data_IF_971911376260
#
_entry.id   IF_971911376260
#
_cell.length_a   1.000
_cell.length_b   1.000
_cell.length_c   1.000
_cell.angle_alpha   90.00
_cell.angle_beta   90.00
_cell.angle_gamma   90.00
#
_symmetry.space_group_name_H-M   'P 1'
#
loop_
_entity.id
_entity.type
_entity.pdbx_description
1 polymer ?
#
# COMPACT_ATOMS: atom_id res chain seq x y z
N UNK A 1 15.48 17.61 6.30
CA UNK A 1 15.66 16.81 5.07
C UNK A 1 13.72 16.23 4.74
N UNK A 2 13.22 15.68 5.23
CA UNK A 2 12.06 15.00 4.86
C UNK A 2 11.19 16.67 4.10
N UNK A 3 11.13 16.78 4.99
CA UNK A 3 10.05 18.35 4.52
C UNK A 3 10.50 19.08 3.30
N UNK A 4 11.65 19.09 2.58
CA UNK A 4 12.25 19.66 2.13
C UNK A 4 11.73 18.45 0.63
N UNK A 5 11.97 17.20 0.46
CA UNK A 5 12.04 16.31 -0.38
C UNK A 5 10.40 16.56 -0.40
N UNK A 6 9.40 16.07 0.38
CA UNK A 6 8.49 15.74 0.32
C UNK A 6 7.54 16.97 -0.32
N UNK A 7 8.14 18.29 0.15
CA UNK A 7 7.42 19.14 -1.13
C UNK A 7 7.86 19.20 -1.99
N UNK A 8 8.97 18.93 -2.36
CA UNK A 8 9.64 18.92 -3.44
C UNK A 8 8.86 17.45 -4.93
N UNK A 9 9.03 16.27 -3.89
CA UNK A 9 8.16 15.13 -4.42
C UNK A 9 6.70 15.44 -4.49
N UNK A 10 5.87 16.17 -4.00
CA UNK A 10 4.64 16.24 -3.43
C UNK A 10 4.23 14.87 -2.78
N UNK A 11 5.01 13.99 -2.40
CA UNK A 11 4.95 12.77 -1.36
C UNK A 11 4.54 13.17 0.16
N UNK A 12 3.47 12.95 0.94
CA UNK A 12 3.36 13.15 2.44
C UNK A 12 3.16 11.75 2.69
N UNK A 13 4.46 11.18 3.01
CA UNK A 13 4.58 9.87 4.26
C UNK A 13 6.18 9.98 5.22
N UNK A 14 5.04 9.61 6.35
CA UNK A 14 5.46 10.21 7.48
C UNK A 14 6.70 9.32 7.78
N UNK A 15 8.33 9.73 8.34
CA UNK A 15 9.54 8.80 8.79
C UNK A 15 8.99 8.10 9.93
N UNK A 16 8.26 8.30 10.54
CA UNK A 16 7.32 7.19 11.50
C UNK A 16 6.03 6.13 11.04
N UNK A 17 6.04 6.55 10.19
CA UNK A 17 5.16 5.18 9.57
C UNK A 17 5.71 4.09 9.79
N UNK A 18 4.96 3.02 9.87
CA UNK A 18 5.27 1.55 9.94
C UNK A 18 4.93 0.57 8.40
N UNK A 19 6.69 0.55 8.37
CA UNK A 19 6.74 0.43 6.91
C UNK A 19 7.69 -1.27 6.47
N UNK A 20 7.25 -2.26 6.13
CA UNK A 20 7.94 -3.40 6.26
C UNK A 20 9.11 -3.28 4.97
N UNK A 21 10.19 -4.20 4.32
CA UNK A 21 10.82 -4.05 3.72
C UNK A 21 10.63 -4.42 2.36
N UNK A 22 11.28 -3.71 1.63
CA UNK A 22 10.80 -4.34 0.44
C UNK A 22 9.47 -3.04 -0.70
N UNK A 23 9.16 -2.46 0.17
CA UNK A 23 8.49 -1.30 -0.03
C UNK A 23 9.15 -0.44 -1.22
N UNK A 24 8.15 -0.54 -2.37
CA UNK A 24 8.00 0.06 -3.83
C UNK A 24 7.47 1.11 -4.24
N UNK A 25 7.87 2.37 -4.27
CA UNK A 25 6.76 3.16 -5.19
C UNK A 25 7.31 3.19 -6.77
N UNK A 26 6.39 3.08 -7.34
CA UNK A 26 6.67 3.37 -9.12
C UNK A 26 6.84 4.45 -9.80
N UNK A 27 6.41 5.49 -9.37
CA UNK A 27 6.24 6.71 -9.63
C UNK A 27 6.16 8.12 -7.91
N UNK A 28 6.93 8.28 -7.89
CA UNK A 28 7.12 9.43 -6.47
C UNK A 28 6.24 10.29 -6.59
N UNK A 29 4.81 10.70 -6.80
CA UNK A 29 4.55 12.27 -7.21
C UNK A 29 2.83 11.61 -6.53
N UNK A 30 2.54 13.03 -6.21
CA UNK A 30 1.07 13.20 -5.45
C UNK A 30 1.21 12.24 -4.32
N UNK A 31 1.28 11.38 -3.72
CA UNK A 31 1.33 10.34 -2.87
C UNK A 31 0.67 10.81 -1.02
N UNK A 32 -0.57 10.67 -0.68
CA UNK A 32 -0.52 10.52 0.52
C UNK A 32 -0.96 9.66 1.75
N UNK A 33 -0.17 8.98 2.48
CA UNK A 33 -0.01 8.23 3.58
C UNK A 33 -0.33 8.72 5.16
N UNK A 34 -1.37 8.40 5.65
CA UNK A 34 -1.63 8.56 7.16
C UNK A 34 -0.50 8.04 7.62
N UNK A 35 0.02 8.90 8.60
CA UNK A 35 1.19 8.40 9.26
C UNK A 35 0.77 7.45 10.26
N UNK A 36 0.00 7.00 11.03
CA UNK A 36 -0.51 5.78 11.84
C UNK A 36 -1.10 4.30 11.18
N UNK A 37 -0.71 4.43 9.45
CA UNK A 37 -0.51 3.19 8.57
C UNK A 37 -0.12 2.48 8.98
N UNK A 38 -0.23 0.96 9.12
CA UNK A 38 0.75 -0.13 8.90
C UNK A 38 0.65 -0.72 7.74
N UNK A 39 1.92 -0.61 7.30
CA UNK A 39 2.40 -1.35 5.61
C UNK A 39 2.77 -2.56 5.88
N UNK A 40 2.74 -3.66 5.44
CA UNK A 40 3.43 -4.75 5.31
C UNK A 40 4.73 -5.23 4.43
N UNK A 41 4.91 -6.04 4.02
CA UNK A 41 6.57 -6.03 3.44
C UNK A 41 5.77 -6.40 1.70
N UNK A 42 7.09 -6.08 0.71
CA UNK A 42 7.12 -6.03 -0.40
C UNK A 42 5.25 -5.54 -1.18
N UNK A 43 5.31 -4.21 -0.78
CA UNK A 43 3.74 -3.26 -0.80
C UNK A 43 4.22 -2.57 -1.97
N UNK A 44 3.89 -2.57 -3.24
CA UNK A 44 3.89 -1.44 -4.34
C UNK A 44 2.59 -0.72 -4.07
N UNK A 45 2.75 0.86 -4.26
CA UNK A 45 1.93 1.63 -4.55
C UNK A 45 2.30 1.97 -5.58
N UNK A 46 1.14 3.44 -6.18
CA UNK A 46 1.27 4.00 -7.23
C UNK A 46 1.13 5.30 -7.35
N UNK A 47 1.51 6.27 -8.15
CA UNK A 47 0.85 7.67 -7.78
C UNK A 47 -0.55 7.89 -7.54
N UNK A 48 -0.66 8.93 -6.62
CA UNK A 48 -1.74 9.10 -6.40
C UNK A 48 -2.25 8.49 -5.40
N UNK A 49 -2.08 8.06 -4.74
CA UNK A 49 -2.35 6.83 -4.02
C UNK A 49 -3.13 7.83 -2.56
N UNK A 50 -3.82 7.57 -1.73
CA UNK A 50 -4.68 8.62 -0.84
C UNK A 50 -4.92 7.34 0.07
N UNK A 51 -4.22 7.63 1.69
CA UNK A 51 -4.86 6.59 2.61
C UNK A 51 -5.44 7.88 3.71
N UNK A 52 -6.31 7.55 4.42
CA UNK A 52 -7.10 8.21 4.91
C UNK A 52 -7.71 8.19 6.39
N UNK A 53 -7.36 8.89 7.24
CA UNK A 53 -8.22 8.72 8.37
C UNK A 53 -8.80 9.84 8.80
N UNK A 54 -10.51 10.05 9.59
CA UNK A 54 -10.80 10.86 10.11
C UNK A 54 -10.98 10.15 11.57
N UNK A 55 -10.84 9.20 12.25
CA UNK A 55 -11.40 8.54 13.11
C UNK A 55 -9.95 7.76 13.72
N UNK A 56 -8.44 8.52 13.50
CA UNK A 56 -7.45 7.76 13.99
C UNK A 56 -7.07 6.36 13.56
N UNK A 57 -8.28 5.67 13.24
CA UNK A 57 -7.66 4.04 12.50
C UNK A 57 -7.68 4.11 11.48
N UNK A 58 -6.36 4.04 10.95
CA UNK A 58 -5.98 4.25 9.21
C UNK A 58 -6.01 2.73 9.02
N UNK A 59 -6.15 2.47 7.51
CA UNK A 59 -5.87 0.98 7.18
C UNK A 59 -4.47 0.27 7.72
N UNK A 60 -4.48 -1.27 7.77
CA UNK A 60 -3.77 -1.80 7.67
C UNK A 60 -3.63 -2.79 6.30
N UNK A 61 -2.35 -2.65 5.45
CA UNK A 61 -1.94 -3.56 4.34
C UNK A 61 -1.25 -4.58 4.63
N UNK A 62 -1.67 -5.74 4.37
CA UNK A 62 -0.88 -6.81 4.11
C UNK A 62 0.57 -7.19 3.48
N UNK A 63 1.17 -8.32 3.48
CA UNK A 63 2.09 -8.36 2.40
C UNK A 63 1.98 -8.90 1.16
N UNK A 64 2.84 -8.17 0.26
CA UNK A 64 2.98 -8.75 -1.31
C UNK A 64 1.43 -8.01 -2.08
N UNK A 65 1.25 -6.87 -1.35
CA UNK A 65 0.35 -5.94 -1.75
C UNK A 65 0.53 -5.05 -3.01
N UNK A 66 -0.17 -5.01 -4.17
CA UNK A 66 -0.10 -3.65 -5.09
C UNK A 66 -1.46 -2.81 -4.89
N UNK A 67 -1.54 -1.70 -4.70
CA UNK A 67 -2.09 -0.67 -5.12
C UNK A 67 -2.18 0.24 -5.97
N UNK A 68 -2.47 -0.28 -7.05
CA UNK A 68 -3.21 0.87 -8.40
C UNK A 68 -2.97 2.19 -7.84
N UNK A 69 -2.94 3.23 -9.46
CA UNK A 69 -2.66 4.45 -9.52
C UNK A 69 -4.40 5.56 -9.38
N UNK A 70 -4.38 6.28 -8.75
CA UNK A 70 -5.68 7.37 -8.31
C UNK A 70 -6.44 6.29 -7.14
N UNK A 71 -6.17 5.22 -6.09
CA UNK A 71 -6.34 4.38 -5.35
C UNK A 71 -6.78 5.20 -4.13
N UNK A 72 -8.02 5.20 -3.77
CA UNK A 72 -8.36 5.65 -1.99
C UNK A 72 -9.14 4.94 -0.89
N UNK A 73 -7.86 5.11 0.01
CA UNK A 73 -8.51 3.99 1.18
C UNK A 73 -8.98 4.82 2.42
N UNK A 74 -10.21 4.40 2.53
CA UNK A 74 -10.81 5.07 3.92
C UNK A 74 -10.02 4.48 5.17
N UNK A 75 -10.58 4.75 6.29
CA UNK A 75 -10.10 4.25 7.31
C UNK A 75 -10.67 3.21 7.94
N UNK A 76 -9.91 2.18 9.32
CA UNK A 76 -10.46 0.98 9.20
C UNK A 76 -10.42 -0.22 8.26
N UNK A 77 -9.85 -0.24 7.60
CA UNK A 77 -10.07 -1.30 6.70
C UNK A 77 -8.53 -1.95 6.66
N UNK A 78 -8.81 -3.36 6.37
CA UNK A 78 -7.60 -4.43 6.37
C UNK A 78 -7.09 -4.68 4.65
N UNK A 79 -6.66 -4.40 4.00
CA UNK A 79 -5.74 -5.36 2.73
C UNK A 79 -4.89 -6.19 2.90
N UNK A 80 -6.04 -7.52 2.58
CA UNK A 80 -5.30 -8.71 2.53
C UNK A 80 -3.76 -9.03 1.71
N UNK A 81 -3.02 -9.83 2.44
CA UNK A 81 -1.84 -10.06 1.63
C UNK A 81 -1.78 -11.29 0.32
N UNK A 82 -1.07 -10.17 -0.31
CA UNK A 82 -1.26 -11.12 -2.29
C UNK A 82 -2.30 -10.74 -2.75
N UNK A 83 -3.11 -9.37 -2.39
CA UNK A 83 -4.30 -8.67 -3.00
C UNK A 83 -3.62 -8.01 -4.13
N UNK A 84 -4.33 -7.29 -5.16
CA UNK A 84 -4.35 -6.42 -5.98
C UNK A 84 -5.43 -5.21 -5.86
N UNK A 85 -5.15 -4.26 -5.74
CA UNK A 85 -6.14 -3.26 -5.60
C UNK A 85 -6.08 -2.13 -6.92
N UNK A 86 -6.89 -2.27 -8.00
CA UNK A 86 -6.98 -1.94 -9.69
C UNK A 86 -7.66 -0.08 -9.25
N UNK A 87 -6.57 0.68 -10.28
CA UNK A 87 -6.42 1.92 -10.58
C UNK A 87 -8.21 2.25 -10.14
N UNK A 88 -7.60 3.69 -9.73
CA UNK A 88 -8.92 4.16 -9.37
C UNK A 88 -10.17 3.70 -8.63
N UNK A 89 -10.11 2.32 -7.76
CA UNK A 89 -10.61 2.45 -7.05
C UNK A 89 -10.95 2.53 -5.93
N UNK A 90 -11.96 2.53 -5.15
CA UNK A 90 -12.07 3.67 -3.77
C UNK A 90 -12.38 2.33 -2.76
N UNK A 91 -11.68 1.90 -1.50
CA UNK A 91 -11.59 0.59 -0.54
C UNK A 91 -12.46 1.51 0.29
N UNK A 92 -13.36 0.72 0.65
CA UNK A 92 -14.43 1.38 1.73
C UNK A 92 -14.63 -0.16 2.81
N UNK A 93 -14.06 -1.40 2.77
CA UNK A 93 -14.38 -2.20 3.28
C UNK A 93 -12.82 -3.29 3.33
N UNK A 94 -13.18 -4.12 4.15
CA UNK A 94 -11.71 -5.08 4.39
C UNK A 94 -11.74 -5.93 2.80
N UNK A 95 -10.57 -6.20 2.47
CA UNK A 95 -10.14 -6.92 1.07
C UNK A 95 -9.36 -8.43 0.93
N UNK A 96 -10.15 -9.57 1.01
CA UNK A 96 -9.26 -10.61 1.72
C UNK A 96 -8.02 -11.03 1.28
N UNK A 97 -7.06 -11.47 1.47
CA UNK A 97 -5.76 -12.63 1.17
C UNK A 97 -6.34 -12.90 -0.32
N UNK A 98 -5.48 -13.06 -1.18
CA UNK A 98 -5.15 -13.12 -2.63
C UNK A 98 -6.32 -12.44 -3.50
N UNK A 99 -6.82 -11.64 -3.06
CA UNK A 99 -7.83 -10.98 -3.36
C UNK A 99 -7.61 -9.87 -4.90
N UNK A 100 -8.08 -9.95 -5.90
CA UNK A 100 -8.15 -8.64 -6.69
C UNK A 100 -9.06 -8.05 -6.71
N UNK A 101 -9.15 -7.04 -5.99
CA UNK A 101 -10.12 -5.76 -5.81
C UNK A 101 -10.27 -4.60 -7.05
N UNK A 102 -11.38 -3.94 -7.44
CA UNK A 102 -11.58 -2.61 -8.07
C UNK A 102 -13.26 -2.40 -8.31
N UNK A 103 -12.62 -0.92 -8.47
CA UNK A 103 -13.82 -0.12 -8.59
C UNK A 103 -14.77 0.50 -7.30
N UNK A 104 -15.66 1.34 -7.67
CA UNK A 104 -16.06 2.38 -6.51
C UNK A 104 -17.86 2.00 -6.19
N UNK A 105 -17.67 1.47 -5.07
CA UNK A 105 -16.98 0.66 -3.92
C UNK A 105 -16.13 -0.46 -4.65
N UNK A 106 -14.66 -0.67 -4.40
CA UNK A 106 -13.73 -1.53 -4.46
C UNK A 106 -15.14 -3.34 -3.73
N UNK A 107 -14.53 -4.05 -4.97
CA UNK A 107 -15.21 -5.32 -4.98
C UNK A 107 -14.46 -6.02 -5.07
N UNK A 108 -14.42 -7.62 -4.29
CA UNK A 108 -13.28 -8.21 -4.92
C UNK A 108 -14.03 -9.08 -6.68
N UNK A 109 -13.19 -8.95 -7.47
CA UNK A 109 -13.34 -9.57 -8.72
C UNK A 109 -13.26 -10.95 -9.10
N UNK A 110 -11.86 -11.90 -8.07
CA UNK A 110 -11.44 -12.92 -8.48
C UNK A 110 -10.51 -13.06 -7.59
N UNK A 111 -9.92 -14.32 -7.54
CA UNK A 111 -8.92 -14.95 -6.70
C UNK A 111 -7.62 -15.74 -7.65
N UNK A 112 -7.43 -15.52 -8.84
CA UNK A 112 -6.89 -16.33 -9.51
C UNK A 112 -5.01 -15.95 -9.86
N UNK A 113 -5.06 -14.61 -9.27
CA UNK A 113 -3.67 -13.92 -9.66
C UNK A 113 -3.22 -13.29 -8.00
N UNK A 114 -2.99 -14.33 -7.31
CA UNK A 114 -2.51 -13.72 -5.93
C UNK A 114 -1.16 -13.32 -6.09
N UNK A 115 -0.77 -11.90 -5.86
CA UNK A 115 0.12 -11.36 -5.71
C UNK A 115 1.23 -11.28 -7.07
N UNK A 116 0.17 -11.00 -8.30
CA UNK A 116 0.18 -10.92 -9.82
C UNK A 116 1.66 -9.94 -9.80
N UNK A 117 1.28 -8.57 -9.69
CA UNK A 117 2.11 -7.67 -10.14
C UNK A 117 3.30 -7.12 -8.81
N UNK A 118 3.27 -8.01 -7.67
CA UNK A 118 4.50 -7.84 -7.03
C UNK A 118 5.14 -8.42 -7.32
N UNK A 119 6.32 -8.32 -8.17
CA UNK A 119 7.49 -9.27 -8.50
C UNK A 119 9.08 -8.83 -8.34
N UNK A 120 8.82 -7.63 -7.86
CA UNK A 120 10.46 -6.93 -7.64
C UNK A 120 10.47 -7.66 -5.44
N UNK A 121 9.66 -8.67 -5.36
CA UNK A 121 10.22 -8.65 -3.88
C UNK A 121 11.40 -9.01 -3.07
N UNK A 122 11.62 -8.56 -2.37
CA UNK A 122 13.00 -8.21 -1.21
C UNK A 122 12.50 -9.68 -0.65
N UNK A 123 13.72 -10.44 -0.91
CA UNK A 123 13.82 -11.80 0.06
C UNK A 123 14.58 -11.24 1.77
N UNK A 124 14.51 -11.59 2.44
CA UNK A 124 15.00 -11.05 3.93
C UNK A 124 16.06 -11.93 3.75
N UNK A 125 17.61 -12.09 3.63
CA UNK A 125 18.57 -13.01 4.00
C UNK A 125 18.82 -12.77 5.53
N UNK A 126 18.35 -13.55 6.41
CA UNK A 126 18.58 -13.97 7.69
C UNK A 126 20.47 -14.70 7.66
N UNK A 127 20.96 -15.12 6.87
CA UNK A 127 22.18 -14.89 7.01
C UNK A 127 23.24 -14.02 6.92
N UNK A 128 22.77 -12.99 6.30
CA UNK A 128 23.77 -11.77 6.20
C UNK A 128 23.79 -11.06 7.63
N UNK A 129 23.14 -11.60 8.58
CA UNK A 129 22.79 -10.86 10.11
C UNK A 129 24.14 -11.58 10.59
N UNK A 130 24.56 -12.91 10.54
CA UNK A 130 25.35 -13.46 11.23
C UNK A 130 27.33 -13.36 10.84
N UNK A 131 27.62 -12.72 9.78
CA UNK A 131 28.84 -11.70 9.48
C UNK A 131 29.06 -10.66 10.26
#
# INVERSE_FOLDING_TARGET
>A
MYERVSKKAQVQISPFTKIGYGFYTGHNICMIVNGATVIGNNVNISQFLNIGTNHNTPAIIGDNVYIGPHVSIVENVKIGSNSSIGAGAVVTKDIPDNATAAGVPAQVLNYNNPGRYVGNRYKYNHEKLRQ
#
